data_IF_244030992652
#
_entry.id   IF_244030992652
#
_cell.length_a   1.000
_cell.length_b   1.000
_cell.length_c   1.000
_cell.angle_alpha   90.00
_cell.angle_beta   90.00
_cell.angle_gamma   90.00
#
_symmetry.space_group_name_H-M   'P 1'
#
loop_
_entity.id
_entity.type
_entity.pdbx_description
1 polymer ?
#
# COMPACT_ATOMS: atom_id res chain seq x y z
N UNK A 1 11.21 -14.02 -2.23
CA UNK A 1 11.02 -12.46 -2.15
C UNK A 1 9.69 -12.40 -1.91
N UNK A 2 9.79 -10.95 -1.47
CA UNK A 2 7.77 -9.88 -1.73
C UNK A 2 7.95 -9.21 -3.25
N UNK A 3 6.77 -8.57 -3.28
CA UNK A 3 6.15 -7.71 -4.08
C UNK A 3 6.11 -6.58 -3.15
N UNK A 4 6.90 -5.42 -3.40
CA UNK A 4 6.53 -4.15 -2.81
C UNK A 4 5.69 -3.79 -3.92
N UNK A 5 4.85 -2.67 -3.12
CA UNK A 5 4.17 -1.32 -4.09
C UNK A 5 3.80 -0.04 -2.96
N UNK A 6 4.52 0.71 -3.03
CA UNK A 6 4.41 1.91 -2.61
C UNK A 6 3.16 3.28 -2.90
N UNK A 7 2.07 3.52 -2.21
CA UNK A 7 1.21 4.50 -2.95
C UNK A 7 1.65 5.81 -1.76
N UNK A 8 2.11 6.47 -2.62
CA UNK A 8 2.21 8.52 -2.43
C UNK A 8 1.70 9.18 -2.79
N UNK A 9 0.83 9.72 -1.79
CA UNK A 9 -0.50 9.77 -1.30
C UNK A 9 -0.52 11.25 -1.06
N UNK A 10 -0.71 12.30 -2.11
CA UNK A 10 -0.81 13.82 -2.01
C UNK A 10 -1.80 13.97 -0.74
N UNK A 11 -3.04 13.39 -0.21
CA UNK A 11 -3.62 13.42 0.93
C UNK A 11 -3.59 12.39 2.08
N UNK A 12 -3.49 12.89 3.44
CA UNK A 12 -3.57 12.11 4.35
C UNK A 12 -4.75 10.56 3.84
N UNK A 13 -4.50 9.29 3.76
CA UNK A 13 -5.63 8.59 3.53
C UNK A 13 -6.48 8.25 4.96
N UNK A 14 -7.09 8.87 5.35
CA UNK A 14 -8.08 8.51 6.53
C UNK A 14 -8.90 6.81 6.68
N UNK A 15 -9.40 6.65 7.52
CA UNK A 15 -9.86 5.18 7.72
C UNK A 15 -10.76 4.70 6.48
N UNK A 16 -11.68 5.76 6.31
CA UNK A 16 -12.50 5.42 5.28
C UNK A 16 -12.08 5.14 3.94
N UNK A 17 -10.75 5.63 3.53
CA UNK A 17 -10.10 5.19 2.51
C UNK A 17 -9.43 4.20 2.29
N UNK A 18 -8.93 3.74 3.67
CA UNK A 18 -8.05 2.86 3.92
C UNK A 18 -9.47 1.26 3.82
N UNK A 19 -10.59 1.25 4.50
CA UNK A 19 -11.11 0.41 4.02
C UNK A 19 -12.07 0.18 3.03
N UNK A 20 -11.86 1.38 2.11
CA UNK A 20 -12.77 1.47 0.76
C UNK A 20 -10.56 0.48 -0.26
N UNK A 21 -10.31 0.85 0.01
CA UNK A 21 -8.61 0.41 -0.80
C UNK A 21 -8.84 -1.19 -0.23
N UNK A 22 -9.00 -1.63 1.31
CA UNK A 22 -9.02 -2.87 1.39
C UNK A 22 -10.23 -3.52 0.59
N UNK A 23 -11.51 -3.00 0.54
CA UNK A 23 -12.69 -3.62 -0.16
C UNK A 23 -11.64 -4.27 -1.84
N UNK A 24 -11.57 -2.68 -2.26
CA UNK A 24 -10.94 -3.15 -3.86
C UNK A 24 -9.92 -4.12 -3.70
N UNK A 25 -9.28 -4.45 -2.96
CA UNK A 25 -8.01 -5.65 -2.80
C UNK A 25 -8.89 -6.72 -3.30
N UNK A 26 -10.04 -6.89 -2.33
CA UNK A 26 -11.14 -8.13 -1.94
C UNK A 26 -12.20 -8.19 -1.18
N UNK A 27 -13.18 -8.14 -1.59
CA UNK A 27 -14.11 -8.30 -0.43
C UNK A 27 -14.69 -9.33 0.44
N UNK A 28 -13.62 -10.44 0.18
CA UNK A 28 -13.63 -11.67 0.51
C UNK A 28 -12.85 -11.77 1.78
N UNK A 29 -11.37 -10.84 1.14
CA UNK A 29 -10.01 -10.93 2.46
C UNK A 29 -10.53 -11.06 3.54
N UNK A 30 -9.76 -11.91 4.73
CA UNK A 30 -9.95 -11.68 5.73
C UNK A 30 -9.08 -10.71 6.36
N UNK A 31 -9.23 -9.77 7.21
CA UNK A 31 -8.51 -9.00 7.72
C UNK A 31 -8.12 -9.17 8.95
N UNK A 32 -6.74 -9.25 9.51
CA UNK A 32 -5.81 -9.32 10.62
C UNK A 32 -5.26 -7.95 11.08
N UNK A 33 -4.84 -7.37 12.08
CA UNK A 33 -4.44 -5.84 12.50
C UNK A 33 -3.12 -7.09 13.63
N UNK A 34 -2.18 -6.33 13.67
CA UNK A 34 -0.51 -6.56 14.47
C UNK A 34 -0.91 -5.14 15.35
N UNK A 35 -1.46 -4.76 15.94
CA UNK A 35 -1.60 -3.61 16.73
C UNK A 35 0.27 -2.70 17.14
N UNK A 36 1.22 -3.97 17.90
CA UNK A 36 2.42 -3.52 18.25
C UNK A 36 3.27 -2.46 16.90
N UNK A 37 2.74 -3.04 15.79
CA UNK A 37 3.41 -3.10 14.57
C UNK A 37 2.87 -1.64 13.75
N UNK A 38 1.71 -1.56 13.62
CA UNK A 38 0.50 -0.98 13.04
C UNK A 38 0.42 -1.61 11.59
N UNK A 39 0.56 -2.79 11.86
CA UNK A 39 0.18 -3.54 10.40
C UNK A 39 -1.40 -3.94 10.31
N UNK A 40 -1.58 -3.98 8.91
CA UNK A 40 -3.10 -4.68 8.37
C UNK A 40 -2.68 -5.46 7.63
N UNK A 41 -3.21 -6.52 7.94
CA UNK A 41 -3.09 -8.09 7.27
C UNK A 41 -4.30 -8.61 6.35
N UNK A 42 -3.77 -9.16 4.96
CA UNK A 42 -5.58 -9.56 4.16
C UNK A 42 -4.76 -10.71 4.27
N UNK A 43 -6.26 -11.41 3.95
CA UNK A 43 -5.96 -12.91 4.07
C UNK A 43 -7.33 -13.84 2.96
N UNK A 44 -6.76 -14.82 2.36
CA UNK A 44 -7.54 -15.29 1.63
C UNK A 44 -8.55 -16.26 2.76
N UNK A 45 -9.79 -16.76 1.76
CA UNK A 45 -10.53 -17.84 3.14
C UNK A 45 -9.66 -19.26 3.65
N UNK A 46 -8.61 -19.62 2.86
CA UNK A 46 -8.05 -20.84 3.04
C UNK A 46 -6.74 -20.40 4.29
N UNK A 47 -6.59 -19.17 4.29
CA UNK A 47 -5.46 -18.75 5.25
C UNK A 47 -4.73 -18.38 4.57
N UNK A 48 -4.04 -18.18 3.66
CA UNK A 48 -3.19 -17.63 2.55
C UNK A 48 -2.89 -16.09 3.16
N UNK A 49 -1.87 -15.87 3.33
CA UNK A 49 -1.77 -14.57 3.74
C UNK A 49 -1.35 -13.51 1.99
N UNK A 50 -2.37 -13.03 1.54
CA UNK A 50 -2.05 -12.01 0.76
C UNK A 50 -1.43 -10.57 0.53
N UNK A 51 -1.47 -9.98 1.44
CA UNK A 51 -0.85 -8.74 1.89
C UNK A 51 -0.81 -8.14 3.30
N UNK A 52 0.69 -7.23 3.51
CA UNK A 52 0.59 -6.36 4.48
C UNK A 52 0.70 -5.44 4.64
N UNK A 53 -0.31 -4.28 5.18
CA UNK A 53 -0.05 -2.71 4.62
C UNK A 53 0.13 -2.08 5.55
N UNK A 54 1.24 -1.26 6.20
CA UNK A 54 1.63 -0.05 6.73
C UNK A 54 0.85 0.96 6.77
N UNK A 55 0.67 1.38 8.19
CA UNK A 55 -0.07 2.69 8.33
C UNK A 55 0.14 4.02 7.30
N UNK A 56 -0.57 5.06 6.97
CA UNK A 56 0.03 5.99 6.36
C UNK A 56 1.08 7.09 7.28
N UNK A 57 2.47 7.26 6.80
CA UNK A 57 3.64 8.00 7.06
C UNK A 57 4.01 9.03 6.22
N UNK A 58 3.71 10.61 6.95
CA UNK A 58 4.09 11.98 6.12
C UNK A 58 5.51 11.73 6.03
N UNK A 59 6.28 11.77 4.92
CA UNK A 59 7.79 12.53 4.01
C UNK A 59 7.74 13.71 3.53
N UNK A 60 8.20 14.40 5.11
CA UNK A 60 8.42 15.72 5.21
C UNK A 60 9.99 16.08 4.12
N UNK A 61 10.79 15.04 4.28
CA UNK A 61 12.12 15.18 3.19
C UNK A 61 11.85 15.37 2.38
N UNK A 62 12.47 16.61 1.45
CA UNK A 62 12.45 16.91 -0.23
C UNK A 62 13.56 15.65 -0.59
N UNK A 63 13.27 14.85 -1.50
CA UNK A 63 14.35 13.92 -2.30
C UNK A 63 14.36 12.55 -1.65
N UNK A 64 13.54 12.21 -0.26
CA UNK A 64 13.79 11.00 0.57
C UNK A 64 12.78 9.98 -0.50
N UNK A 65 12.05 10.49 -0.99
CA UNK A 65 11.41 8.99 -1.89
C UNK A 65 12.21 8.80 -3.29
N UNK A 66 13.10 9.86 -3.77
CA UNK A 66 14.49 9.60 -4.92
C UNK A 66 15.29 8.84 -4.18
N UNK A 67 15.85 9.06 -3.20
CA UNK A 67 16.41 7.98 -2.22
C UNK A 67 16.13 6.72 -2.15
N UNK A 68 15.40 6.53 -1.54
CA UNK A 68 14.85 5.42 -1.55
C UNK A 68 14.34 4.37 -2.31
N UNK A 69 13.34 5.29 -2.97
CA UNK A 69 12.57 4.20 -4.08
C UNK A 69 13.54 4.06 -5.76
N UNK A 70 14.60 5.22 -5.74
CA UNK A 70 14.92 5.41 -7.11
C UNK A 70 13.93 6.23 -8.21
N UNK A 71 12.73 6.54 -7.90
CA UNK A 71 11.93 7.60 -8.21
C UNK A 71 11.83 8.47 -8.68
N UNK A 72 11.74 8.76 -9.96
CA UNK A 72 12.16 9.56 -10.96
C UNK A 72 11.05 10.88 -11.43
N UNK A 73 9.82 10.39 -10.76
CA UNK A 73 8.59 11.38 -11.05
C UNK A 73 8.71 12.17 -10.75
N UNK A 74 7.43 13.30 -10.82
CA UNK A 74 6.89 14.46 -10.18
C UNK A 74 6.17 13.45 -8.66
N UNK A 75 6.44 13.66 -8.00
CA UNK A 75 5.84 13.16 -6.53
C UNK A 75 5.86 14.39 -5.80
N UNK A 76 4.53 14.31 -4.98
CA UNK A 76 4.20 15.29 -4.42
C UNK A 76 5.14 15.54 -3.44
N UNK A 77 4.96 17.18 -2.92
CA UNK A 77 6.08 17.23 -1.42
C UNK A 77 5.36 18.16 -0.43
N UNK A 78 4.97 17.66 0.91
CA UNK A 78 5.46 16.38 1.55
C UNK A 78 3.95 15.67 0.76
N UNK A 79 4.31 14.35 1.16
CA UNK A 79 4.06 13.19 0.82
C UNK A 79 3.29 11.99 1.84
N UNK A 80 2.28 11.08 1.75
CA UNK A 80 1.99 10.48 2.77
C UNK A 80 1.91 8.80 2.13
N UNK A 81 3.23 8.53 2.30
CA UNK A 81 3.71 6.95 2.21
C UNK A 81 2.52 5.86 2.85
N UNK A 82 2.51 5.05 1.56
CA UNK A 82 1.63 3.46 2.68
C UNK A 82 2.35 2.46 1.39
N UNK A 83 3.07 2.00 2.43
CA UNK A 83 3.75 0.49 2.24
C UNK A 83 2.96 -0.39 2.00
N UNK A 84 3.04 -1.27 0.81
CA UNK A 84 2.06 -2.83 0.79
C UNK A 84 3.10 -3.53 0.31
N UNK A 85 3.12 -4.95 0.90
CA UNK A 85 3.85 -6.06 0.70
C UNK A 85 3.61 -6.88 0.67
N UNK A 86 3.51 -8.15 -0.74
CA UNK A 86 2.73 -9.27 -0.81
C UNK A 86 3.75 -10.20 -1.04
N UNK A 87 3.61 -11.98 -0.62
CA UNK A 87 4.17 -12.96 -1.31
C UNK A 87 4.34 -12.82 -2.46
N UNK A 88 5.77 -12.72 -3.16
CA UNK A 88 6.08 -12.72 -4.09
C UNK A 88 6.46 -14.04 -5.06
N UNK A 89 5.64 -14.38 -6.19
CA UNK A 89 5.45 -15.47 -7.02
C UNK A 89 4.08 -16.05 -6.92
N UNK A 90 3.52 -15.13 -6.23
CA UNK A 90 1.66 -15.21 -6.13
C UNK A 90 1.00 -14.17 -6.64
N UNK A 91 0.94 -14.24 -8.18
CA UNK A 91 0.12 -13.68 -8.84
C UNK A 91 -0.92 -12.62 -8.24
N UNK A 92 -1.63 -13.28 -7.57
CA UNK A 92 -3.16 -13.25 -6.73
C UNK A 92 -3.08 -12.34 -5.82
N UNK A 93 -2.46 -12.48 -4.80
CA UNK A 93 -1.68 -11.55 -3.71
C UNK A 93 -1.52 -10.29 -4.62
N UNK A 94 -0.22 -10.26 -5.40
CA UNK A 94 0.40 -9.09 -6.04
C UNK A 94 -0.72 -8.37 -6.65
N UNK A 95 -2.04 -9.29 -7.69
CA UNK A 95 -3.13 -8.45 -8.00
C UNK A 95 -3.90 -7.98 -7.07
N UNK A 96 -4.33 -8.00 -5.88
CA UNK A 96 -4.67 -7.53 -4.83
C UNK A 96 -4.11 -6.84 -4.49
N UNK A 97 -2.64 -6.42 -3.59
CA UNK A 97 -2.06 -5.53 -3.66
C UNK A 97 -2.09 -4.47 -4.58
N UNK A 98 -1.83 -4.50 -5.95
CA UNK A 98 -2.24 -3.28 -7.10
C UNK A 98 -3.46 -2.93 -6.49
N UNK A 99 -4.71 -3.59 -6.68
CA UNK A 99 -5.88 -2.72 -6.35
C UNK A 99 -6.10 -2.24 -5.11
N UNK A 100 -5.34 -2.58 -4.07
CA UNK A 100 -5.64 -1.85 -2.83
C UNK A 100 -4.79 -0.61 -2.78
N UNK A 101 -3.47 -0.34 -3.39
CA UNK A 101 -2.47 0.85 -3.77
C UNK A 101 -2.91 1.43 -5.05
N UNK A 102 -3.97 1.35 -5.78
CA UNK A 102 -4.53 2.08 -7.33
C UNK A 102 -5.56 2.70 -6.36
N UNK A 103 -6.34 2.42 -5.66
CA UNK A 103 -7.67 2.48 -4.97
C UNK A 103 -7.42 3.76 -3.79
N UNK A 104 -6.19 3.37 -3.30
CA UNK A 104 -5.47 4.63 -2.52
C UNK A 104 -5.37 5.91 -2.75
N UNK A 105 -4.32 5.44 -3.95
CA UNK A 105 -3.96 6.59 -4.94
C UNK A 105 -5.00 7.57 -5.52
N UNK A 106 -6.47 6.92 -6.19
CA UNK A 106 -7.34 7.33 -6.70
C UNK A 106 -8.04 8.05 -5.74
N UNK A 107 -8.25 8.06 -4.48
CA UNK A 107 -8.60 8.54 -3.56
C UNK A 107 -7.96 9.43 -2.93
N UNK A 108 -6.59 9.42 -2.76
CA UNK A 108 -6.12 10.17 -1.76
C UNK A 108 -5.63 11.46 -2.80
N UNK A 109 -5.25 11.15 -4.55
CA UNK A 109 -4.37 11.70 -5.31
C UNK A 109 -2.98 10.66 -5.35
N UNK A 110 -2.02 11.50 -5.97
CA UNK A 110 -0.60 10.79 -5.92
C UNK A 110 -0.22 9.72 -6.97
N UNK A 111 0.81 8.72 -6.95
CA UNK A 111 1.34 8.29 -7.79
C UNK A 111 1.51 6.98 -6.63
N UNK A 112 2.17 5.74 -7.34
CA UNK A 112 2.52 4.77 -7.01
C UNK A 112 3.97 4.30 -7.68
N UNK A 113 4.78 3.43 -6.84
CA UNK A 113 5.95 2.66 -7.23
C UNK A 113 5.61 1.25 -6.51
N UNK A 114 6.48 0.68 -7.65
CA UNK A 114 6.10 -1.30 -7.09
C UNK A 114 7.90 -1.63 -7.56
N UNK A 115 8.72 -2.79 -7.28
CA UNK A 115 9.71 -3.25 -7.28
C UNK A 115 9.39 -3.95 -8.73
N UNK A 116 8.42 -4.10 -9.74
CA UNK A 116 8.23 -4.63 -10.38
C UNK A 116 6.79 -4.34 -11.01
#
# INVERSE_FOLDING_TARGET
MTFDIVALCREQPGPGAMLAAMRAAGAELRVNTIDEAQLIQLYHEDGRLMMTTEGARLVQVRGEVRRLLGFDEDVPHPVWWVETRAPGGDPEAEAAARRFTQALVTTSGGVSWSTR
#
